data_IF_349559089713
#
_entry.id   IF_349559089713
#
_cell.length_a   1.000
_cell.length_b   1.000
_cell.length_c   1.000
_cell.angle_alpha   90.00
_cell.angle_beta   90.00
_cell.angle_gamma   90.00
#
_symmetry.space_group_name_H-M   'P 1'
#
loop_
_entity.id
_entity.type
_entity.pdbx_description
1 polymer ?
#
# COMPACT_ATOMS: atom_id res chain seq x y z
N UNK A 1 3.56 -16.81 -3.63
CA UNK A 1 3.34 -17.67 -5.38
C UNK A 1 2.91 -16.88 -6.27
N UNK A 2 1.14 -16.97 -5.77
CA UNK A 2 0.25 -16.55 -7.04
C UNK A 2 0.41 -15.02 -7.59
N UNK A 3 0.66 -13.69 -6.94
CA UNK A 3 1.23 -12.71 -7.29
C UNK A 3 2.38 -12.48 -8.58
N UNK A 4 3.58 -13.38 -8.31
CA UNK A 4 4.56 -13.54 -9.13
C UNK A 4 4.25 -14.11 -10.70
N UNK A 5 2.94 -15.38 -10.66
CA UNK A 5 2.37 -16.11 -11.52
C UNK A 5 1.51 -15.25 -12.40
N UNK A 6 0.96 -13.98 -11.61
CA UNK A 6 -0.11 -12.71 -12.59
C UNK A 6 0.77 -12.19 -13.21
N UNK A 7 1.78 -11.72 -12.50
CA UNK A 7 3.12 -11.17 -13.36
C UNK A 7 3.74 -11.10 -14.43
N UNK A 8 3.97 -12.76 -14.61
CA UNK A 8 4.74 -13.37 -15.51
C UNK A 8 3.12 -12.97 -16.65
N UNK A 9 2.04 -13.75 -16.30
CA UNK A 9 1.20 -13.80 -17.22
C UNK A 9 0.81 -12.78 -17.96
N UNK A 10 0.71 -11.98 -17.32
CA UNK A 10 0.15 -10.62 -17.74
C UNK A 10 1.34 -9.80 -19.15
N UNK A 11 2.02 -9.93 -18.72
CA UNK A 11 3.49 -10.15 -20.14
C UNK A 11 3.33 -10.56 -20.63
N UNK A 12 2.86 -11.75 -20.56
CA UNK A 12 2.91 -12.85 -22.12
C UNK A 12 0.84 -13.20 -22.37
N UNK A 13 0.44 -12.11 -22.05
CA UNK A 13 -1.04 -12.15 -22.33
C UNK A 13 -1.01 -11.26 -23.54
N UNK A 14 -2.54 -11.77 -23.66
CA UNK A 14 -3.14 -10.42 -24.88
C UNK A 14 -3.09 -8.89 -24.50
N UNK A 15 -2.61 -8.83 -23.09
CA UNK A 15 -2.71 -7.48 -22.85
C UNK A 15 -0.86 -6.61 -22.79
N UNK A 16 -0.24 -7.73 -22.86
CA UNK A 16 1.14 -7.20 -23.09
C UNK A 16 1.55 -5.98 -23.40
N UNK A 17 1.19 -5.57 -24.83
CA UNK A 17 1.43 -4.55 -25.16
C UNK A 17 1.12 -3.03 -24.53
N UNK A 18 0.12 -3.11 -23.58
CA UNK A 18 -0.73 -2.62 -22.70
C UNK A 18 0.24 -2.35 -21.30
N UNK A 19 1.08 -3.06 -21.07
CA UNK A 19 2.29 -3.06 -19.66
C UNK A 19 3.50 -2.32 -20.45
N UNK A 20 3.99 -1.28 -19.08
CA UNK A 20 4.88 -0.26 -19.71
C UNK A 20 5.84 -1.04 -18.87
N UNK A 21 7.52 -0.97 -19.35
CA UNK A 21 8.07 -1.89 -18.39
C UNK A 21 8.29 -0.87 -17.11
N UNK A 22 7.67 0.08 -16.32
CA UNK A 22 7.55 0.66 -14.75
C UNK A 22 7.72 -0.45 -14.21
N UNK A 23 8.29 -0.62 -12.78
CA UNK A 23 8.08 -1.06 -12.23
C UNK A 23 6.74 -1.92 -11.37
N UNK A 24 6.54 -3.01 -11.53
CA UNK A 24 4.96 -3.30 -10.92
C UNK A 24 4.89 -2.96 -9.80
N UNK A 25 3.25 -3.00 -9.51
CA UNK A 25 2.73 -2.64 -8.26
C UNK A 25 1.88 -3.95 -7.48
N UNK A 26 2.47 -4.36 -6.18
CA UNK A 26 1.72 -5.48 -5.39
C UNK A 26 0.51 -5.05 -4.75
N UNK A 27 -0.65 -5.54 -4.67
CA UNK A 27 -1.61 -5.17 -4.06
C UNK A 27 -2.59 -6.53 -3.26
N UNK A 28 -2.85 -6.60 -1.97
CA UNK A 28 -3.73 -7.80 -1.58
C UNK A 28 -4.11 -7.19 -0.47
N UNK A 29 -5.27 -7.89 -0.17
CA UNK A 29 -5.99 -8.45 0.93
C UNK A 29 -6.39 -9.86 2.03
N UNK A 30 -5.76 -9.29 3.47
CA UNK A 30 -6.24 -10.24 4.25
C UNK A 30 -4.90 -11.54 4.00
N UNK A 31 -5.29 -12.46 3.73
CA UNK A 31 -3.95 -13.32 3.36
C UNK A 31 -3.52 -12.91 1.77
N UNK A 32 -3.87 -12.36 0.90
CA UNK A 32 -3.83 -12.25 -0.12
C UNK A 32 -2.91 -10.51 0.29
N UNK A 33 -2.86 -9.83 1.33
CA UNK A 33 -1.84 -8.52 2.15
C UNK A 33 -0.44 -9.17 2.69
N UNK A 34 -0.69 -10.37 3.47
CA UNK A 34 0.18 -11.02 3.63
C UNK A 34 1.15 -11.89 2.61
N UNK A 35 0.46 -12.46 1.59
CA UNK A 35 1.37 -12.70 0.26
C UNK A 35 2.25 -11.30 -0.20
N UNK A 36 1.27 -10.07 -0.09
CA UNK A 36 1.98 -8.84 -1.28
C UNK A 36 3.12 -8.89 0.24
N UNK A 37 2.96 -8.48 1.59
CA UNK A 37 3.95 -8.19 2.31
C UNK A 37 5.78 -9.24 1.94
N UNK A 38 4.98 -11.08 1.95
CA UNK A 38 6.10 -11.63 1.88
C UNK A 38 6.48 -11.77 0.22
N UNK A 39 5.91 -11.01 -0.45
CA UNK A 39 6.33 -10.80 -1.76
C UNK A 39 7.44 -9.72 -2.05
N UNK A 40 6.67 -8.73 -1.29
CA UNK A 40 7.83 -7.27 -1.43
C UNK A 40 9.00 -7.41 -0.44
N UNK A 41 8.77 -8.32 0.56
CA UNK A 41 10.57 -8.63 1.11
C UNK A 41 10.82 -9.38 0.56
N UNK A 42 10.79 -10.23 -0.47
CA UNK A 42 11.51 -10.83 -1.11
C UNK A 42 12.74 -10.46 -2.29
N UNK A 43 14.12 -10.08 -1.86
CA UNK A 43 14.87 -9.47 -2.82
C UNK A 43 14.89 -9.71 -4.53
N UNK A 44 15.37 -11.43 -4.45
CA UNK A 44 15.08 -12.20 -5.53
C UNK A 44 13.85 -11.78 -6.33
N UNK A 45 12.76 -11.95 -6.03
CA UNK A 45 11.49 -11.73 -6.43
C UNK A 45 11.48 -10.64 -6.98
N UNK A 46 11.59 -9.37 -6.41
CA UNK A 46 11.64 -7.73 -5.95
C UNK A 46 12.52 -7.45 -7.59
N UNK A 47 13.63 -8.31 -7.59
CA UNK A 47 14.41 -8.08 -8.83
C UNK A 47 13.92 -8.55 -10.18
N UNK A 48 13.76 -10.35 -10.31
CA UNK A 48 13.32 -10.54 -10.93
C UNK A 48 12.16 -10.17 -11.23
N UNK A 49 11.08 -9.49 -10.76
CA UNK A 49 10.05 -9.20 -11.80
C UNK A 49 9.61 -7.52 -11.56
N UNK A 50 10.89 -6.77 -11.60
CA UNK A 50 10.49 -5.25 -11.27
C UNK A 50 9.50 -4.94 -10.48
N UNK A 51 9.56 -5.21 -9.09
CA UNK A 51 8.58 -5.04 -7.97
C UNK A 51 9.33 -3.28 -7.74
N UNK A 52 8.35 -2.43 -7.28
CA UNK A 52 8.53 -1.23 -7.51
C UNK A 52 7.73 -0.51 -5.81
N UNK A 53 6.71 -1.21 -5.53
CA UNK A 53 6.19 -0.71 -4.34
C UNK A 53 4.99 -1.71 -4.06
N UNK A 54 4.46 -2.18 -2.98
CA UNK A 54 3.42 -2.61 -2.58
C UNK A 54 2.23 -2.17 -1.55
N UNK A 55 1.00 -2.39 -1.70
CA UNK A 55 -0.12 -2.30 -0.94
C UNK A 55 -0.59 -3.52 0.00
N UNK A 56 -0.48 -3.74 1.22
CA UNK A 56 -1.02 -4.56 2.28
C UNK A 56 -2.15 -3.84 2.64
N UNK A 57 -3.04 -4.46 2.50
CA UNK A 57 -4.52 -4.14 2.97
C UNK A 57 -5.27 -5.36 3.69
N UNK A 58 -5.03 -5.05 5.22
CA UNK A 58 -5.67 -5.76 6.47
C UNK A 58 -4.90 -7.25 6.61
N UNK A 59 -3.82 -7.00 6.32
CA UNK A 59 -2.99 -8.44 6.30
C UNK A 59 -2.72 -9.09 7.69
N UNK A 60 -3.05 -10.52 7.25
CA UNK A 60 -2.76 -11.24 7.93
C UNK A 60 -1.06 -11.25 8.82
N UNK A 61 -0.68 -10.94 10.12
CA UNK A 61 0.83 -10.87 10.61
C UNK A 61 1.54 -11.82 9.69
N UNK A 62 2.81 -11.27 9.51
CA UNK A 62 3.65 -12.30 8.56
C UNK A 62 4.85 -11.04 9.30
N UNK A 63 6.17 -11.69 9.84
CA UNK A 63 7.62 -11.27 10.28
C UNK A 63 8.04 -11.43 9.04
N UNK A 64 8.27 -10.21 8.72
CA UNK A 64 9.36 -9.75 7.56
C UNK A 64 9.64 -8.08 7.20
N UNK A 65 10.58 -7.83 6.72
CA UNK A 65 10.17 -6.58 5.84
C UNK A 65 10.69 -6.43 4.70
N UNK A 66 9.68 -5.45 4.02
CA UNK A 66 9.71 -5.08 2.56
C UNK A 66 11.09 -4.71 2.01
N UNK A 67 11.13 -4.92 0.95
CA UNK A 67 12.48 -4.13 0.39
C UNK A 67 11.74 -3.11 -1.07
N UNK A 68 10.91 -2.96 -0.66
CA UNK A 68 10.33 -1.88 -1.71
C UNK A 68 9.19 -0.95 -0.74
N UNK A 69 8.96 0.33 -0.77
CA UNK A 69 8.03 0.92 -0.87
C UNK A 69 6.53 0.12 -0.07
N UNK A 70 6.06 0.39 1.00
CA UNK A 70 4.60 -0.45 1.67
C UNK A 70 3.96 0.58 2.74
N UNK A 71 2.64 0.41 1.95
CA UNK A 71 1.44 0.85 2.47
C UNK A 71 0.84 0.01 3.13
N UNK A 72 0.73 -0.47 4.68
CA UNK A 72 -0.14 -1.11 5.70
C UNK A 72 -1.29 -0.42 6.17
N UNK A 73 -2.32 -0.95 5.39
CA UNK A 73 -4.16 -0.40 5.63
C UNK A 73 -4.77 -1.26 6.57
N UNK A 74 -5.29 -0.62 7.45
CA UNK A 74 -6.31 -1.66 8.26
C UNK A 74 -7.62 -0.58 8.60
N UNK A 75 -8.27 -0.96 9.18
CA UNK A 75 -9.73 -0.16 9.88
C UNK A 75 -9.75 -0.93 11.73
N UNK A 76 -9.98 0.61 12.36
CA UNK A 76 -10.56 0.18 13.99
C UNK A 76 -11.17 -0.62 14.20
N UNK A 77 -12.68 -0.78 13.10
CA UNK A 77 -13.63 -2.17 13.19
C UNK A 77 -13.31 -3.27 12.50
N UNK A 78 -11.71 -3.61 12.38
CA UNK A 78 -11.57 -4.68 12.05
C UNK A 78 -11.20 -5.78 12.78
N UNK A 79 -12.16 -6.77 12.63
CA UNK A 79 -12.29 -7.82 14.15
C UNK A 79 -12.23 -9.52 13.98
N UNK A 80 -11.14 -9.03 12.26
CA UNK A 80 -11.00 -10.32 11.73
C UNK A 80 -9.39 -10.81 12.26
N UNK A 81 -8.24 -9.20 11.35
CA UNK A 81 -6.94 -8.78 11.78
C UNK A 81 -7.07 -7.70 12.37
N UNK A 82 -6.90 -7.32 13.56
CA UNK A 82 -7.19 -6.07 14.11
C UNK A 82 -5.85 -5.62 13.86
N UNK A 83 -5.83 -4.15 13.89
CA UNK A 83 -5.11 -3.13 13.88
C UNK A 83 -3.85 -3.52 14.71
N UNK A 84 -3.95 -3.78 16.03
CA UNK A 84 -2.90 -4.64 16.79
C UNK A 84 -2.48 -5.62 15.72
N UNK A 85 -2.20 -6.24 15.26
CA UNK A 85 -1.89 -7.15 14.43
C UNK A 85 -0.83 -6.83 13.38
N UNK A 86 -1.98 -5.35 12.61
CA UNK A 86 -1.43 -4.86 11.55
C UNK A 86 -0.16 -3.75 11.75
N UNK A 87 -0.12 -2.81 12.87
CA UNK A 87 0.88 -2.02 13.66
C UNK A 87 2.50 -3.00 13.95
N UNK A 88 2.38 -3.94 14.51
CA UNK A 88 3.78 -4.67 14.16
C UNK A 88 4.46 -4.72 12.99
N UNK A 89 3.53 -5.09 12.01
CA UNK A 89 4.56 -5.25 10.48
C UNK A 89 5.00 -3.50 9.76
N UNK A 90 4.63 -2.70 10.25
CA UNK A 90 5.31 -1.61 9.77
C UNK A 90 6.23 -1.34 11.07
N UNK A 91 5.94 -1.70 11.93
CA UNK A 91 7.10 -1.28 13.03
C UNK A 91 8.63 -2.60 12.60
N UNK A 92 8.51 -3.36 12.36
CA UNK A 92 9.22 -4.46 11.71
C UNK A 92 9.81 -3.67 10.37
N UNK A 93 9.20 -3.02 9.64
CA UNK A 93 9.60 -2.63 8.14
C UNK A 93 11.16 -1.33 8.54
N UNK A 94 12.05 -1.43 7.56
CA UNK A 94 13.39 -0.66 7.81
C UNK A 94 13.60 -0.41 6.64
N UNK A 95 14.05 0.60 6.74
CA UNK A 95 15.09 1.10 5.53
C UNK A 95 14.61 1.77 3.99
N UNK A 96 13.19 1.24 3.95
CA UNK A 96 12.22 1.43 3.01
C UNK A 96 11.00 2.78 3.52
N UNK A 97 11.07 3.50 2.44
CA UNK A 97 9.23 4.15 2.62
C UNK A 97 7.98 3.54 2.92
N UNK A 98 7.81 3.41 4.15
CA UNK A 98 6.76 3.37 5.13
C UNK A 98 5.26 3.64 5.47
N UNK A 99 4.26 3.54 5.15
CA UNK A 99 2.58 4.03 5.88
C UNK A 99 2.32 3.00 6.13
N UNK A 100 1.73 3.39 7.48
CA UNK A 100 0.33 2.79 8.53
C UNK A 100 -0.69 3.84 8.26
N UNK A 101 -1.81 2.85 7.61
CA UNK A 101 -3.40 3.62 7.70
C UNK A 101 -4.19 2.87 8.63
N UNK A 102 -4.57 3.51 9.42
CA UNK A 102 -5.70 2.52 10.15
C UNK A 102 -7.11 3.53 10.01
N UNK A 103 -7.86 3.45 9.13
CA UNK A 103 -9.67 3.74 8.63
C UNK A 103 -10.45 3.58 9.80
N UNK A 104 -10.90 5.41 10.49
CA UNK A 104 -11.85 4.90 11.31
C UNK A 104 -13.10 4.43 10.96
N UNK A 105 -13.56 3.52 11.71
CA UNK A 105 -14.96 2.83 11.29
C UNK A 105 -14.87 1.63 10.34
N UNK A 106 -13.53 1.28 9.50
CA UNK A 106 -13.51 0.71 8.53
C UNK A 106 -13.17 -0.80 9.38
N UNK A 107 -13.80 -1.66 8.39
CA UNK A 107 -14.36 -3.42 8.97
C UNK A 107 -13.33 -3.98 8.26
N UNK A 108 -12.66 -5.27 8.46
CA UNK A 108 -12.01 -6.31 7.61
C UNK A 108 -12.13 -6.31 5.78
N UNK A 109 -13.68 -6.09 6.11
CA UNK A 109 -14.27 -6.04 4.54
C UNK A 109 -14.26 -5.17 3.69
N UNK A 110 -14.09 -3.98 4.34
CA UNK A 110 -13.67 -2.64 3.58
C UNK A 110 -13.03 -2.44 2.06
N UNK A 111 -12.13 -3.31 2.00
CA UNK A 111 -11.64 -3.37 0.75
C UNK A 111 -11.99 -4.10 -0.50
N UNK A 112 -13.08 -4.89 0.13
CA UNK A 112 -14.08 -5.35 -0.94
C UNK A 112 -15.34 -5.69 -1.56
N UNK A 113 -16.08 -5.73 -0.10
CA UNK A 113 -17.44 -5.85 -0.40
C UNK A 113 -18.28 -5.09 0.34
N UNK A 114 -17.93 -4.03 1.39
CA UNK A 114 -18.44 -3.04 2.24
C UNK A 114 -18.06 -1.64 1.55
N UNK A 115 -19.15 -1.03 0.94
CA UNK A 115 -18.50 0.63 0.74
C UNK A 115 -18.15 1.39 2.65
N UNK A 116 -17.61 2.18 2.02
CA UNK A 116 -17.45 3.23 1.37
C UNK A 116 -15.97 2.66 0.15
N UNK A 117 -15.21 1.53 0.76
CA UNK A 117 -14.22 1.39 -0.54
C UNK A 117 -13.35 2.49 -0.03
N UNK A 118 -12.52 2.85 0.91
CA UNK A 118 -12.03 4.50 1.14
C UNK A 118 -10.71 3.97 0.20
N UNK A 119 -9.79 2.79 0.44
CA UNK A 119 -8.76 2.18 0.29
C UNK A 119 -8.96 2.47 -1.31
N UNK A 120 -9.47 2.71 -2.13
CA UNK A 120 -9.18 2.72 -3.53
C UNK A 120 -8.64 4.22 -4.02
N UNK A 121 -8.92 5.19 -3.41
CA UNK A 121 -7.78 6.43 -3.99
C UNK A 121 -6.84 6.57 -3.28
N UNK A 122 -6.67 5.85 -1.81
CA UNK A 122 -5.34 5.78 -1.39
C UNK A 122 -4.18 4.77 -1.71
N UNK A 123 -4.84 3.74 -2.63
CA UNK A 123 -3.86 3.06 -2.97
C UNK A 123 -3.46 3.23 -4.47
N UNK A 124 -4.45 3.93 -4.89
CA UNK A 124 -3.95 4.43 -6.09
C UNK A 124 -3.07 5.76 -5.70
N UNK A 125 -3.19 6.52 -5.30
CA UNK A 125 -2.21 7.31 -4.82
C UNK A 125 -0.88 6.94 -4.34
N UNK A 126 -1.02 5.84 -3.31
CA UNK A 126 0.30 5.54 -3.59
C UNK A 126 1.06 4.60 -4.26
N UNK A 127 0.91 4.32 -5.45
CA UNK A 127 1.08 3.62 -6.78
C UNK A 127 1.55 4.91 -7.71
N UNK A 128 0.55 5.88 -7.42
CA UNK A 128 1.34 7.17 -8.18
C UNK A 128 2.42 7.71 -8.01
N UNK A 129 2.70 8.01 -6.82
CA UNK A 129 4.10 8.43 -6.05
C UNK A 129 5.15 7.47 -6.32
N UNK A 130 4.96 5.98 -6.51
CA UNK A 130 6.47 5.02 -6.41
C UNK A 130 6.60 4.78 -7.87
N UNK A 131 5.52 4.39 -8.52
CA UNK A 131 5.25 3.71 -9.55
C UNK A 131 5.12 4.96 -11.30
N UNK A 132 4.08 5.41 -11.08
CA UNK A 132 4.07 7.02 -11.93
C UNK A 132 4.97 7.97 -11.62
N UNK A 133 5.34 8.05 -10.73
CA UNK A 133 6.20 9.31 -10.36
C UNK A 133 5.43 10.94 -10.18
N UNK A 134 4.24 10.44 -9.65
CA UNK A 134 2.98 11.31 -9.82
C UNK A 134 3.12 12.17 -8.65
N UNK A 135 3.59 13.52 -8.66
CA UNK A 135 3.64 14.24 -7.24
C UNK A 135 2.64 14.76 -6.69
N UNK A 136 1.41 14.43 -7.06
CA UNK A 136 0.11 14.48 -6.58
C UNK A 136 -0.36 13.42 -5.49
N UNK A 137 0.12 12.32 -5.70
CA UNK A 137 -0.03 10.99 -5.17
C UNK A 137 0.91 10.83 -4.01
N UNK A 138 2.07 11.41 -4.29
CA UNK A 138 3.61 11.55 -2.69
C UNK A 138 2.52 12.83 -2.03
N UNK A 139 2.05 13.86 -2.73
CA UNK A 139 1.76 15.38 -1.58
C UNK A 139 0.25 14.12 -1.20
N UNK A 140 -0.68 13.61 -1.56
CA UNK A 140 -1.73 12.78 -0.91
C UNK A 140 -1.05 12.18 0.25
N UNK A 141 -0.26 11.40 -0.04
CA UNK A 141 0.26 10.23 1.14
C UNK A 141 1.09 10.67 1.81
N UNK A 142 2.18 11.56 1.73
CA UNK A 142 3.41 11.88 2.78
C UNK A 142 3.31 13.59 2.93
N UNK A 143 2.30 14.45 2.14
CA UNK A 143 2.47 15.30 2.11
C UNK A 143 1.77 16.05 3.52
N UNK A 144 1.49 17.38 3.93
CA UNK A 144 1.09 18.33 4.91
C UNK A 144 -0.26 19.08 4.59
N UNK A 145 -0.90 18.65 3.32
CA UNK A 145 -1.84 20.05 2.87
C UNK A 145 -2.71 18.94 3.65
N UNK A 146 -3.89 20.12 3.27
CA UNK A 146 -5.97 19.68 4.09
C UNK A 146 -5.74 18.06 3.56
N UNK A 147 -5.68 17.42 1.81
CA UNK A 147 -5.81 16.71 1.13
C UNK A 147 -5.20 15.56 1.87
N UNK A 148 -3.85 15.91 2.56
CA UNK A 148 -2.67 14.57 3.14
C UNK A 148 -3.60 13.83 3.63
N UNK A 149 -3.07 12.67 3.52
CA UNK A 149 -3.60 11.03 4.08
C UNK A 149 -3.78 10.87 5.73
N UNK A 150 -2.60 11.40 6.12
CA UNK A 150 -2.53 11.70 7.88
C UNK A 150 -2.34 12.79 8.36
N UNK A 151 -1.87 13.96 7.78
CA UNK A 151 -2.34 15.31 8.58
C UNK A 151 -3.49 16.12 7.70
N UNK A 152 -3.92 15.67 6.61
CA UNK A 152 -4.77 16.51 6.10
C UNK A 152 -6.44 16.17 6.88
N UNK A 153 -7.18 17.36 7.17
CA UNK A 153 -8.23 17.29 7.92
C UNK A 153 -9.50 17.42 6.65
N UNK A 154 -9.06 17.71 5.07
CA UNK A 154 -9.99 17.24 4.35
C UNK A 154 -9.99 16.07 3.32
N UNK A 155 -8.73 15.02 3.95
CA UNK A 155 -8.52 13.76 3.35
C UNK A 155 -9.63 13.27 2.22
N UNK A 156 -10.50 13.48 3.32
CA UNK A 156 -12.17 12.61 3.18
C UNK A 156 -11.78 11.17 3.56
N UNK A 157 -10.94 10.46 4.09
CA UNK A 157 -10.70 9.07 4.72
C UNK A 157 -10.52 9.61 6.48
N UNK A 158 -11.41 9.58 6.99
CA UNK A 158 -11.13 9.70 8.57
C UNK A 158 -10.26 8.66 9.21
N UNK A 159 -9.24 8.75 10.24
CA UNK A 159 -7.95 8.33 10.63
C UNK A 159 -8.16 7.88 12.05
N UNK A 160 -8.14 6.37 12.61
CA UNK A 160 -8.29 6.31 13.73
C UNK A 160 -6.50 6.81 14.03
N UNK A 161 -5.93 5.99 13.25
CA UNK A 161 -4.08 6.19 13.12
C UNK A 161 -3.56 6.57 11.81
N UNK A 162 -2.51 6.97 12.13
CA UNK A 162 -1.92 7.33 10.93
C UNK A 162 -0.43 7.71 10.69
N UNK A 163 0.21 6.75 10.41
CA UNK A 163 1.92 7.37 10.06
C UNK A 163 2.56 6.79 9.06
N UNK A 164 3.64 7.58 8.75
CA UNK A 164 4.46 7.29 7.57
C UNK A 164 5.94 7.66 7.79
N UNK A 165 6.83 6.76 7.42
CA UNK A 165 8.47 6.94 7.64
C UNK A 165 8.89 7.16 6.43
N UNK A 166 10.16 7.83 5.86
CA UNK A 166 10.44 8.25 4.58
C UNK A 166 9.77 8.33 3.61
N UNK A 167 9.90 8.25 2.67
CA UNK A 167 8.89 8.65 1.56
C UNK A 167 9.94 9.43 0.57
N UNK A 168 9.37 10.04 -0.65
CA UNK A 168 9.65 11.13 -1.20
C UNK A 168 9.44 12.68 -1.03
N UNK A 169 10.12 13.57 -1.01
CA UNK A 169 9.33 14.82 -0.77
C UNK A 169 8.36 15.49 -1.29
N UNK A 170 6.95 15.44 -0.48
CA UNK A 170 5.85 16.24 -0.85
C UNK A 170 6.36 17.56 -1.21
N UNK A 171 6.12 18.52 -1.90
CA UNK A 171 6.13 19.60 -2.42
C UNK A 171 4.83 19.96 -1.69
N UNK A 172 4.79 21.22 -0.10
CA UNK A 172 3.76 21.89 -0.11
C UNK A 172 3.46 22.63 -1.10
N UNK A 173 2.42 22.33 -1.46
CA UNK A 173 1.21 23.40 -2.25
C UNK A 173 0.65 24.37 -1.27
N UNK A 174 0.72 25.95 -1.41
CA UNK A 174 0.71 26.88 -0.63
C UNK A 174 -0.28 27.33 -1.05
#
# INVERSE_FOLDING_TARGET
>A
KDQYRSLEWIKSSKFADAISDSPAGLLGHSMGGAATHLSAASPSAVSSHNIGAAVALHPVYVSCSSSVPIMYGTGSDDTVVPPSSVRPQYDETEGVPKVYANIEGATHYEPNTVPPNRWTDVAAAFFDCFLGDIQEGCNKIFGSGADSLCEGDESGVPMAECIFEGGPTAIAID
#
